data_IF_224250544515
#
_entry.id   IF_224250544515
#
_cell.length_a   1.000
_cell.length_b   1.000
_cell.length_c   1.000
_cell.angle_alpha   90.00
_cell.angle_beta   90.00
_cell.angle_gamma   90.00
#
_symmetry.space_group_name_H-M   'P 1'
#
loop_
_entity.id
_entity.type
_entity.pdbx_description
1 polymer ?
#
# COMPACT_ATOMS: atom_id res chain seq x y z
N UNK A 1 -31.89 1.85 -59.58
CA UNK A 1 -30.63 2.04 -58.22
C UNK A 1 -29.92 3.19 -58.25
N UNK A 2 -30.47 4.55 -57.43
CA UNK A 2 -28.93 5.39 -57.58
C UNK A 2 -27.73 5.01 -57.02
N UNK A 3 -26.63 5.13 -58.00
CA UNK A 3 -25.85 4.65 -57.17
C UNK A 3 -25.10 6.44 -56.60
N UNK A 4 -25.14 6.20 -55.03
CA UNK A 4 -24.66 7.40 -54.68
C UNK A 4 -23.38 7.48 -54.96
N UNK A 5 -22.45 8.51 -56.11
CA UNK A 5 -21.55 8.60 -55.77
C UNK A 5 -20.77 8.84 -54.71
N UNK A 6 -20.10 8.21 -53.69
CA UNK A 6 -19.62 8.46 -52.88
C UNK A 6 -18.21 8.95 -53.08
N UNK A 7 -18.27 10.64 -53.06
CA UNK A 7 -16.84 11.18 -53.22
C UNK A 7 -16.17 11.15 -52.29
N UNK A 8 -15.82 10.28 -50.91
CA UNK A 8 -14.49 10.66 -49.66
C UNK A 8 -14.21 9.63 -50.14
N UNK A 9 -12.96 9.75 -50.33
CA UNK A 9 -11.57 9.52 -50.42
C UNK A 9 -11.60 8.91 -48.36
N UNK A 10 -11.99 8.77 -48.11
CA UNK A 10 -11.46 8.60 -45.89
C UNK A 10 -12.20 7.80 -45.72
N UNK A 11 -11.57 6.76 -45.33
CA UNK A 11 -12.72 6.26 -43.48
C UNK A 11 -13.55 7.12 -42.77
N UNK A 12 -14.58 6.82 -42.17
CA UNK A 12 -14.81 6.97 -40.80
C UNK A 12 -13.70 7.08 -39.70
N UNK A 13 -13.45 8.10 -38.87
CA UNK A 13 -12.73 7.95 -37.40
C UNK A 13 -11.28 7.94 -37.89
N UNK A 14 -10.60 8.50 -39.64
CA UNK A 14 -9.57 8.62 -39.77
C UNK A 14 -9.03 9.88 -39.20
N UNK A 15 -8.11 10.00 -38.22
CA UNK A 15 -7.17 11.23 -38.13
C UNK A 15 -6.95 12.03 -39.20
N UNK A 16 -6.63 13.56 -39.01
CA UNK A 16 -6.13 13.72 -40.75
C UNK A 16 -4.76 13.87 -40.20
N UNK A 17 -3.91 14.18 -41.42
CA UNK A 17 -2.33 13.86 -41.32
C UNK A 17 -1.62 14.93 -41.15
N UNK A 18 -0.53 15.22 -40.82
CA UNK A 18 0.51 16.77 -40.39
C UNK A 18 0.47 17.37 -42.07
N UNK A 19 0.61 15.96 -43.43
CA UNK A 19 0.37 16.02 -44.78
C UNK A 19 -0.58 16.88 -45.42
N UNK A 20 -2.08 15.66 -44.93
CA UNK A 20 -3.00 16.56 -45.03
C UNK A 20 -3.55 17.94 -44.60
N UNK A 21 -2.89 18.48 -43.55
CA UNK A 21 -3.06 19.65 -42.75
C UNK A 21 -2.57 20.54 -43.62
N UNK A 22 -0.94 20.12 -44.27
CA UNK A 22 -0.08 21.13 -45.18
C UNK A 22 -0.73 21.52 -46.18
N UNK A 23 -1.40 20.62 -46.66
CA UNK A 23 -2.23 20.36 -48.07
C UNK A 23 -3.60 21.87 -48.10
N UNK A 24 -4.17 20.95 -46.89
CA UNK A 24 -5.22 22.68 -47.00
C UNK A 24 -4.39 23.94 -46.33
N UNK A 25 -3.68 23.88 -45.64
CA UNK A 25 -2.97 25.80 -45.57
C UNK A 25 -2.49 25.87 -47.19
N UNK A 26 -2.20 24.90 -47.77
CA UNK A 26 -1.76 25.49 -48.83
C UNK A 26 -2.85 26.38 -49.90
N UNK A 27 -4.10 25.52 -50.01
CA UNK A 27 -5.01 25.45 -50.69
C UNK A 27 -6.21 26.52 -50.20
N UNK A 28 -6.20 26.74 -48.64
CA UNK A 28 -6.72 27.66 -48.41
C UNK A 28 -6.33 29.06 -48.41
N UNK A 29 -5.12 29.42 -48.20
CA UNK A 29 -3.75 30.20 -48.28
C UNK A 29 -4.33 31.03 -49.64
N UNK A 30 -4.09 30.02 -50.59
CA UNK A 30 -4.17 30.32 -51.79
C UNK A 30 -5.15 31.18 -52.40
N UNK A 31 -6.10 30.20 -51.50
CA UNK A 31 -7.46 30.40 -52.17
C UNK A 31 -7.73 32.44 -51.34
N UNK A 32 -7.52 32.21 -50.57
CA UNK A 32 -7.82 33.47 -49.82
C UNK A 32 -7.22 34.98 -50.79
N UNK A 33 -6.33 34.72 -51.49
CA UNK A 33 -5.54 35.35 -52.49
C UNK A 33 -6.15 35.99 -53.66
N UNK A 34 -7.19 34.84 -53.77
CA UNK A 34 -7.80 35.03 -55.52
C UNK A 34 -8.71 36.25 -55.17
N UNK A 35 -9.79 36.65 -56.28
CA UNK A 35 -10.16 37.84 -56.61
C UNK A 35 -11.85 37.26 -55.95
N UNK A 36 -12.64 38.07 -55.58
CA UNK A 36 -13.61 37.49 -54.65
C UNK A 36 -14.56 36.64 -55.71
N UNK A 37 -14.86 36.95 -56.75
CA UNK A 37 -15.28 36.05 -57.93
C UNK A 37 -14.69 34.48 -58.12
N UNK A 38 -13.55 34.56 -58.22
CA UNK A 38 -12.83 32.88 -58.60
C UNK A 38 -11.96 32.57 -56.88
N UNK A 39 -12.94 33.17 -55.76
CA UNK A 39 -12.58 32.81 -54.30
C UNK A 39 -13.88 30.86 -54.36
N UNK A 40 -12.69 29.99 -54.34
CA UNK A 40 -13.70 28.91 -53.64
C UNK A 40 -14.39 28.70 -52.61
N UNK A 41 -15.85 28.45 -52.90
CA UNK A 41 -16.29 28.35 -51.35
C UNK A 41 -15.93 27.02 -50.73
N UNK A 42 -16.47 26.88 -48.97
CA UNK A 42 -15.83 25.81 -48.63
C UNK A 42 -16.34 24.32 -49.21
N UNK A 43 -17.64 23.93 -49.37
CA UNK A 43 -17.69 23.01 -50.52
C UNK A 43 -16.84 22.56 -51.47
N UNK A 44 -16.39 23.18 -52.28
CA UNK A 44 -15.38 23.30 -53.09
C UNK A 44 -14.34 22.95 -52.54
N UNK A 45 -13.67 23.62 -51.68
CA UNK A 45 -12.59 23.42 -50.98
C UNK A 45 -12.35 21.68 -50.63
N UNK A 46 -13.96 21.50 -49.87
CA UNK A 46 -13.94 20.05 -49.28
C UNK A 46 -14.10 18.90 -50.59
N UNK A 47 -14.79 19.60 -51.57
CA UNK A 47 -14.52 18.02 -52.82
C UNK A 47 -13.88 17.96 -53.51
N UNK A 48 -12.20 19.15 -53.21
CA UNK A 48 -10.48 19.22 -53.72
C UNK A 48 -10.09 18.19 -53.12
N UNK A 49 -10.42 18.53 -51.68
CA UNK A 49 -9.60 17.88 -50.61
C UNK A 49 -10.35 16.09 -50.50
N UNK A 50 -11.28 15.79 -51.00
CA UNK A 50 -11.61 14.84 -51.02
C UNK A 50 -12.70 14.75 -49.53
N UNK A 51 -12.57 15.55 -48.67
CA UNK A 51 -13.28 15.89 -46.54
C UNK A 51 -14.99 15.90 -46.87
N UNK A 52 -15.30 15.76 -46.00
CA UNK A 52 -16.55 15.68 -45.65
C UNK A 52 -16.18 17.32 -45.25
N UNK A 53 -17.55 18.60 -45.79
CA UNK A 53 -17.79 19.74 -45.15
C UNK A 53 -17.81 19.80 -43.64
N UNK A 54 -18.23 19.07 -43.32
CA UNK A 54 -18.38 19.23 -41.61
C UNK A 54 -16.43 18.43 -40.97
N UNK A 55 -15.97 18.05 -41.66
CA UNK A 55 -14.77 17.62 -41.34
C UNK A 55 -13.65 18.67 -41.53
N UNK A 56 -13.92 19.47 -42.62
CA UNK A 56 -13.17 20.54 -43.55
C UNK A 56 -13.88 21.80 -42.12
N UNK A 57 -14.79 21.82 -41.86
CA UNK A 57 -15.70 23.06 -41.03
C UNK A 57 -14.74 22.93 -39.65
N UNK A 58 -14.59 21.51 -39.25
CA UNK A 58 -14.05 21.63 -37.71
C UNK A 58 -12.23 21.46 -37.88
N UNK A 59 -11.81 21.07 -38.69
CA UNK A 59 -10.10 21.48 -39.00
C UNK A 59 -9.76 22.94 -38.91
N UNK A 60 -10.76 23.81 -39.78
CA UNK A 60 -10.41 25.08 -40.17
C UNK A 60 -10.74 25.72 -38.72
N UNK A 61 -11.53 25.23 -37.84
CA UNK A 61 -11.71 26.28 -36.32
C UNK A 61 -10.74 25.41 -35.64
N UNK A 62 -10.02 24.73 -36.04
CA UNK A 62 -8.34 24.09 -34.87
C UNK A 62 -7.31 24.91 -35.67
N UNK A 63 -7.69 24.85 -36.79
CA UNK A 63 -6.32 26.17 -37.55
C UNK A 63 -6.65 27.39 -37.35
N UNK A 64 -7.52 28.05 -37.65
CA UNK A 64 -7.64 29.35 -38.09
C UNK A 64 -6.96 30.43 -37.40
N UNK A 65 -6.20 31.05 -37.67
CA UNK A 65 -5.08 32.15 -36.64
C UNK A 65 -5.01 33.48 -37.42
N UNK A 66 -5.15 34.08 -36.36
CA UNK A 66 -5.10 35.98 -37.03
C UNK A 66 -3.79 36.07 -37.02
N UNK A 67 -3.17 37.04 -38.58
CA UNK A 67 -1.70 37.31 -38.55
C UNK A 67 -1.70 38.55 -39.55
N UNK A 68 -0.67 39.10 -39.27
CA UNK A 68 -0.47 40.63 -40.09
C UNK A 68 0.02 40.74 -41.15
N UNK A 69 0.18 41.61 -41.92
CA UNK A 69 0.85 41.37 -43.75
C UNK A 69 1.81 42.47 -42.75
N UNK A 70 2.82 42.42 -44.02
CA UNK A 70 3.68 43.29 -44.11
C UNK A 70 3.36 45.27 -43.84
N UNK A 71 2.15 45.24 -44.59
CA UNK A 71 1.33 46.51 -43.97
C UNK A 71 0.95 46.65 -42.39
N UNK A 72 0.91 45.34 -41.59
CA UNK A 72 0.50 45.71 -40.04
C UNK A 72 -1.11 45.08 -40.47
N UNK A 73 -1.85 45.36 -41.39
CA UNK A 73 -3.20 44.89 -41.80
C UNK A 73 -3.26 43.19 -41.24
N UNK A 74 -4.37 43.16 -40.14
CA UNK A 74 -4.79 41.84 -39.75
C UNK A 74 -5.69 40.56 -41.13
N UNK A 75 -5.20 39.77 -41.24
CA UNK A 75 -6.26 39.35 -41.84
C UNK A 75 -6.14 37.70 -41.22
N UNK A 76 -7.37 36.46 -41.66
CA UNK A 76 -7.44 35.46 -40.78
C UNK A 76 -6.83 34.52 -41.66
N UNK A 77 -5.94 33.44 -41.72
CA UNK A 77 -5.13 32.45 -42.50
C UNK A 77 -5.42 30.86 -41.54
N UNK A 78 -5.51 30.17 -42.48
CA UNK A 78 -5.13 28.43 -41.75
C UNK A 78 -3.62 28.55 -41.52
N UNK A 79 -3.46 27.73 -40.42
CA UNK A 79 -1.97 27.26 -40.27
C UNK A 79 -2.00 25.96 -39.58
N UNK A 80 -1.30 25.16 -40.38
CA UNK A 80 -1.45 23.51 -40.06
C UNK A 80 -0.80 23.23 -38.74
N UNK A 81 0.22 23.93 -38.75
CA UNK A 81 1.17 24.01 -37.47
C UNK A 81 0.29 24.42 -35.85
N UNK A 82 -0.65 24.95 -35.87
CA UNK A 82 -1.46 25.29 -35.07
C UNK A 82 -2.64 24.61 -34.63
N UNK A 83 -3.35 23.99 -36.22
CA UNK A 83 -4.15 22.88 -35.66
C UNK A 83 -3.41 21.69 -35.33
N UNK A 84 -2.65 20.77 -35.86
CA UNK A 84 -1.79 20.11 -35.25
C UNK A 84 -1.50 20.35 -33.89
N UNK A 85 -0.85 21.27 -32.88
CA UNK A 85 -0.69 21.36 -31.79
C UNK A 85 -1.63 21.47 -31.41
N UNK A 86 -2.92 21.73 -31.59
CA UNK A 86 -4.08 22.28 -30.85
C UNK A 86 -4.70 20.59 -30.64
N UNK A 87 -4.47 19.75 -31.95
CA UNK A 87 -5.11 18.14 -31.80
C UNK A 87 -4.00 17.31 -30.68
N UNK A 88 -2.42 17.65 -31.02
CA UNK A 88 -1.29 17.36 -29.55
C UNK A 88 -1.81 17.45 -28.41
N UNK A 89 -2.33 18.54 -28.32
CA UNK A 89 -2.22 18.81 -26.63
C UNK A 89 -3.99 18.05 -26.39
N UNK A 90 -4.74 18.31 -27.01
CA UNK A 90 -5.92 17.25 -26.97
C UNK A 90 -5.82 15.92 -26.48
N UNK A 91 -4.49 15.48 -27.26
CA UNK A 91 -4.43 14.14 -27.00
C UNK A 91 -3.69 13.50 -25.85
N UNK A 92 -2.40 14.63 -25.55
CA UNK A 92 -2.27 14.89 -24.43
C UNK A 92 -2.50 14.41 -22.98
N UNK A 93 -4.41 15.25 -22.98
CA UNK A 93 -5.50 15.82 -22.07
C UNK A 93 -5.85 14.39 -22.07
N UNK A 94 -5.87 13.05 -23.41
CA UNK A 94 -6.40 12.04 -22.88
C UNK A 94 -5.16 11.06 -22.22
N UNK A 95 -5.28 11.11 -20.86
CA UNK A 95 -4.82 9.88 -20.03
C UNK A 95 -5.43 8.72 -20.90
N UNK A 96 -4.58 7.74 -19.93
CA UNK A 96 -5.12 6.51 -20.49
C UNK A 96 -6.38 6.52 -19.12
N UNK A 97 -7.28 5.95 -19.91
CA UNK A 97 -8.55 5.25 -18.96
C UNK A 97 -8.10 4.27 -17.61
N UNK A 98 -9.07 4.44 -16.57
CA UNK A 98 -8.31 4.04 -15.71
C UNK A 98 -9.08 2.45 -16.03
N UNK A 99 -7.80 1.66 -15.71
CA UNK A 99 -8.28 -0.16 -15.34
C UNK A 99 -9.58 -0.77 -14.47
N UNK A 100 -9.65 0.33 -13.97
CA UNK A 100 -11.22 -0.01 -13.21
C UNK A 100 -12.63 0.36 -13.65
N UNK A 101 -12.50 1.10 -14.77
CA UNK A 101 -13.13 2.07 -15.89
C UNK A 101 -15.00 2.17 -14.72
N UNK A 102 -15.54 1.39 -15.16
CA UNK A 102 -16.76 1.71 -14.42
C UNK A 102 -17.12 0.83 -13.57
N UNK A 103 -16.23 0.18 -12.77
CA UNK A 103 -16.55 -1.17 -11.86
C UNK A 103 -16.71 -0.38 -10.24
N UNK A 104 -17.57 -0.15 -10.33
CA UNK A 104 -17.72 0.68 -8.87
C UNK A 104 -17.86 -0.02 -8.12
N UNK A 105 -18.63 -1.81 -8.14
CA UNK A 105 -18.47 -2.73 -6.99
C UNK A 105 -17.11 -2.67 -6.19
N UNK A 106 -16.05 -2.97 -7.51
CA UNK A 106 -14.27 -3.30 -7.36
C UNK A 106 -13.75 -1.86 -6.47
N UNK A 107 -14.43 -0.76 -6.80
CA UNK A 107 -13.83 0.30 -6.61
C UNK A 107 -14.66 0.79 -5.33
N UNK A 108 -15.67 0.33 -4.63
CA UNK A 108 -16.19 0.14 -3.26
C UNK A 108 -15.78 -0.69 -2.17
N UNK A 109 -15.12 -1.33 -2.59
CA UNK A 109 -14.87 -2.73 -1.61
C UNK A 109 -13.32 -2.18 -1.55
N UNK A 110 -12.84 -2.11 -2.40
CA UNK A 110 -11.09 -1.91 -2.28
C UNK A 110 -11.27 -0.06 -1.28
N UNK A 111 -12.07 0.16 -1.46
CA UNK A 111 -12.01 2.00 -0.57
C UNK A 111 -12.45 1.70 0.77
N UNK A 112 -13.59 0.43 0.89
CA UNK A 112 -13.65 0.04 2.12
C UNK A 112 -12.63 -0.64 3.10
N UNK A 113 -11.58 -1.50 2.61
CA UNK A 113 -10.83 -2.00 2.95
C UNK A 113 -9.82 -1.55 3.46
N UNK A 114 -9.77 -0.04 2.60
CA UNK A 114 -8.51 1.16 2.67
C UNK A 114 -8.84 1.97 3.95
N UNK A 115 -9.96 1.73 4.34
CA UNK A 115 -10.38 3.02 5.43
C UNK A 115 -9.97 2.42 6.46
N UNK A 116 -10.85 1.01 6.51
CA UNK A 116 -10.85 -0.16 7.46
C UNK A 116 -12.24 -0.12 8.19
N UNK A 117 -12.07 -1.21 9.31
CA UNK A 117 -13.34 -1.20 10.14
C UNK A 117 -12.62 -0.59 11.62
N UNK A 118 -13.69 0.84 11.68
CA UNK A 118 -13.93 1.42 12.84
C UNK A 118 -13.64 0.61 14.34
N UNK A 119 -12.67 1.49 14.95
CA UNK A 119 -12.67 0.95 16.26
C UNK A 119 -12.23 2.37 17.15
N UNK A 120 -12.95 2.94 18.46
CA UNK A 120 -13.55 3.17 19.07
C UNK A 120 -11.90 3.54 20.02
N UNK A 121 -11.16 2.90 20.29
CA UNK A 121 -9.48 3.84 21.02
C UNK A 121 -8.56 3.03 20.39
N UNK A 122 -8.52 2.31 19.33
CA UNK A 122 -7.40 2.35 18.28
C UNK A 122 -7.90 3.07 16.94
N UNK A 123 -6.66 3.43 16.03
CA UNK A 123 -7.08 3.60 14.59
C UNK A 123 -7.53 2.16 13.97
N UNK A 124 -8.51 2.74 12.85
CA UNK A 124 -9.11 1.85 11.97
C UNK A 124 -8.47 0.58 11.54
N UNK A 125 -8.94 -0.56 11.74
CA UNK A 125 -7.71 -1.60 10.72
C UNK A 125 -8.24 -1.82 9.43
N UNK A 126 -7.46 -1.18 8.82
CA UNK A 126 -7.45 -1.29 7.24
C UNK A 126 -6.07 -2.36 6.81
N UNK A 127 -6.62 -2.13 5.55
CA UNK A 127 -5.47 -3.03 4.58
C UNK A 127 -4.32 -1.77 3.78
N UNK A 128 -3.09 -2.25 3.53
CA UNK A 128 -2.66 -1.79 2.31
C UNK A 128 -3.22 -2.24 1.42
N UNK A 129 -2.19 -0.83 0.10
CA UNK A 129 -3.38 -1.71 -1.56
C UNK A 129 -1.99 -2.88 -1.72
N UNK A 130 -0.86 -3.22 -1.22
CA UNK A 130 -0.33 -4.76 -1.51
C UNK A 130 -0.97 -5.71 -0.53
N UNK A 131 -1.52 -5.45 0.42
CA UNK A 131 -2.28 -6.66 1.47
C UNK A 131 -3.93 -6.77 0.89
N UNK A 132 -4.40 -5.81 0.26
CA UNK A 132 -5.75 -6.04 -1.08
C UNK A 132 -5.63 -6.81 -1.70
N UNK A 133 -4.39 -6.56 -2.88
CA UNK A 133 -4.37 -7.33 -3.82
C UNK A 133 -3.99 -8.95 -3.44
N UNK A 134 -2.99 -9.14 -2.56
CA UNK A 134 -2.82 -10.66 -1.61
C UNK A 134 -3.68 -11.19 -1.06
N UNK A 135 -5.15 -10.45 -0.57
CA UNK A 135 -6.05 -11.56 -0.30
C UNK A 135 -7.37 -11.44 -1.36
N UNK A 136 -7.02 -10.97 -1.91
CA UNK A 136 -7.74 -11.27 -3.61
C UNK A 136 -7.39 -12.22 -4.27
N UNK A 137 -5.96 -12.80 -4.68
CA UNK A 137 -5.32 -13.55 -5.07
C UNK A 137 -5.38 -14.80 -4.34
N UNK A 138 -5.35 -14.51 -2.74
CA UNK A 138 -5.79 -15.43 -2.29
C UNK A 138 -6.81 -16.56 -2.09
N UNK A 139 -8.05 -15.51 -1.93
CA UNK A 139 -9.60 -15.60 -2.07
C UNK A 139 -10.64 -15.55 -3.10
N UNK A 140 -10.13 -14.67 -4.17
CA UNK A 140 -10.88 -14.84 -5.17
C UNK A 140 -10.98 -13.25 -5.29
N UNK A 141 -10.95 -12.88 -6.57
CA UNK A 141 -10.98 -11.39 -6.74
C UNK A 141 -12.61 -11.52 -7.04
N UNK A 142 -13.38 -9.65 -6.46
CA UNK A 142 -15.02 -9.83 -6.30
C UNK A 142 -15.36 -9.65 -7.61
N UNK A 143 -14.24 -9.83 -9.08
CA UNK A 143 -15.04 -8.81 -10.04
C UNK A 143 -13.90 -9.54 -11.38
N UNK A 144 -14.37 -9.67 -12.21
CA UNK A 144 -13.39 -10.02 -13.34
C UNK A 144 -12.12 -9.03 -13.58
N UNK A 145 -12.19 -7.88 -13.08
CA UNK A 145 -10.98 -7.20 -13.38
C UNK A 145 -10.18 -7.79 -11.96
N UNK A 146 -8.63 -7.77 -12.33
CA UNK A 146 -7.94 -7.57 -11.31
C UNK A 146 -7.08 -6.27 -11.50
N UNK A 147 -6.66 -5.88 -10.80
CA UNK A 147 -5.51 -4.58 -10.39
C UNK A 147 -4.11 -4.64 -9.70
N UNK A 148 -3.21 -4.66 -10.15
CA UNK A 148 -1.68 -4.83 -9.69
C UNK A 148 -1.58 -3.87 -8.23
N UNK A 149 -0.81 -4.04 -7.44
CA UNK A 149 -1.02 -3.40 -6.43
C UNK A 149 -0.52 -1.77 -6.54
N UNK A 150 0.19 -1.81 -7.67
CA UNK A 150 1.06 -0.57 -8.18
C UNK A 150 -0.11 0.91 -8.56
N UNK A 151 -1.56 -0.14 -9.46
CA UNK A 151 -2.34 0.89 -9.72
C UNK A 151 -3.43 0.92 -8.63
N UNK A 152 -3.37 0.67 -7.56
CA UNK A 152 -4.18 0.74 -6.32
C UNK A 152 -3.13 2.16 -6.14
N UNK A 153 -2.04 2.03 -5.64
CA UNK A 153 -1.75 3.22 -5.47
C UNK A 153 -1.76 4.61 -5.97
N UNK A 154 -1.22 4.18 -7.73
CA UNK A 154 -1.26 5.35 -8.18
C UNK A 154 -2.83 6.08 -7.98
N UNK A 155 -4.25 5.00 -7.60
CA UNK A 155 -5.71 5.64 -7.77
C UNK A 155 -5.54 6.30 -6.46
N UNK A 156 -4.99 5.92 -5.44
CA UNK A 156 -5.05 6.69 -4.51
C UNK A 156 -4.62 8.03 -3.99
N UNK A 157 -3.53 8.05 -5.35
CA UNK A 157 -2.31 9.12 -5.78
C UNK A 157 -3.55 10.55 -6.64
N UNK A 158 -4.03 9.48 -6.96
CA UNK A 158 -5.22 10.41 -8.37
C UNK A 158 -6.22 10.93 -7.69
N UNK A 159 -6.96 10.63 -6.56
CA UNK A 159 -7.87 10.73 -5.36
C UNK A 159 -9.34 9.64 -6.60
N UNK A 160 -8.57 8.56 -7.03
CA UNK A 160 -10.14 8.20 -7.86
C UNK A 160 -10.93 7.33 -6.41
N UNK A 161 -10.33 6.82 -5.46
CA UNK A 161 -11.14 6.79 -4.51
C UNK A 161 -11.93 8.45 -3.68
N UNK A 162 -13.19 8.18 -3.26
CA UNK A 162 -13.42 9.89 -2.98
C UNK A 162 -13.46 9.52 -1.28
N UNK A 163 -13.19 8.83 -0.66
CA UNK A 163 -12.98 8.63 0.75
C UNK A 163 -12.06 8.68 1.35
N UNK A 164 -10.77 8.22 0.54
CA UNK A 164 -9.53 7.62 0.50
C UNK A 164 -8.18 8.85 -0.05
N UNK A 165 -7.68 9.06 1.09
CA UNK A 165 -6.07 9.68 0.92
C UNK A 165 -4.69 8.95 0.65
N UNK A 166 -3.50 9.87 0.11
CA UNK A 166 -2.60 9.25 0.76
C UNK A 166 -2.51 9.43 2.63
N UNK A 167 -2.81 9.96 3.15
CA UNK A 167 -2.67 10.39 4.31
C UNK A 167 -3.60 8.69 5.38
N UNK A 168 -4.55 8.42 4.74
CA UNK A 168 -5.28 7.13 5.26
C UNK A 168 -4.01 5.60 5.13
N UNK A 169 -2.93 5.83 3.79
CA UNK A 169 -2.02 4.53 4.00
C UNK A 169 -1.18 4.22 4.85
N UNK A 170 -0.70 3.09 5.13
CA UNK A 170 0.00 2.46 6.31
C UNK A 170 1.18 3.62 6.83
N UNK A 171 2.21 3.80 5.71
CA UNK A 171 3.76 4.65 5.54
C UNK A 171 3.33 5.48 4.98
N UNK A 172 3.45 6.51 6.18
CA UNK A 172 3.83 8.09 5.24
C UNK A 172 5.06 8.33 5.58
N UNK A 173 5.48 8.08 4.47
CA UNK A 173 6.92 8.50 3.65
C UNK A 173 8.36 7.98 4.90
N UNK A 174 9.46 8.64 4.47
CA UNK A 174 9.86 7.95 4.88
C UNK A 174 10.76 9.03 6.03
N UNK A 175 11.30 8.28 7.25
CA UNK A 175 11.30 9.26 8.65
C UNK A 175 13.18 9.31 8.71
N UNK A 176 13.71 11.12 8.94
CA UNK A 176 14.47 10.94 9.19
C UNK A 176 15.13 10.22 10.07
N UNK A 177 16.14 9.51 9.44
CA UNK A 177 17.30 8.45 10.70
C UNK A 177 18.02 9.39 11.49
N UNK A 178 17.32 9.15 12.92
CA UNK A 178 17.81 9.70 14.10
C UNK A 178 19.41 9.14 14.26
N UNK A 179 19.97 10.05 14.77
CA UNK A 179 21.51 9.99 15.42
C UNK A 179 21.60 8.76 16.13
N UNK A 180 22.29 7.88 15.82
CA UNK A 180 22.63 6.51 16.95
C UNK A 180 23.06 7.66 17.95
N UNK A 181 22.10 7.46 19.19
CA UNK A 181 22.91 7.81 20.91
C UNK A 181 23.84 6.77 21.64
N UNK A 182 24.76 7.07 22.25
CA UNK A 182 25.56 6.23 22.71
C UNK A 182 24.54 6.08 24.08
N UNK A 183 24.31 4.83 24.06
CA UNK A 183 24.00 4.03 25.63
C UNK A 183 24.84 3.77 26.41
N UNK A 184 24.73 4.08 27.61
CA UNK A 184 25.63 3.23 28.65
C UNK A 184 25.69 1.41 28.65
N UNK A 185 26.27 0.91 28.87
CA UNK A 185 26.14 -0.81 28.94
C UNK A 185 25.18 -0.92 30.31
N UNK A 186 24.15 -1.25 30.43
CA UNK A 186 23.43 -1.68 31.40
C UNK A 186 24.13 -3.42 31.74
N UNK A 187 24.33 -3.47 33.15
CA UNK A 187 24.74 -4.57 33.62
C UNK A 187 23.81 -5.80 33.37
N UNK A 188 24.45 -6.67 33.14
CA UNK A 188 24.03 -7.96 32.26
C UNK A 188 23.96 -8.88 33.36
N UNK A 189 23.34 -9.82 33.99
CA UNK A 189 23.87 -11.16 34.73
C UNK A 189 24.59 -11.78 34.26
N UNK A 190 25.54 -12.76 34.62
CA UNK A 190 26.18 -13.54 33.99
C UNK A 190 25.43 -14.69 33.44
N UNK A 191 25.15 -15.09 34.52
CA UNK A 191 24.22 -16.60 33.95
C UNK A 191 23.20 -16.54 32.81
N UNK A 192 23.09 -15.77 32.40
CA UNK A 192 21.80 -16.38 30.76
C UNK A 192 22.54 -17.04 29.58
N UNK A 193 21.15 -17.58 29.30
CA UNK A 193 21.63 -17.98 27.95
C UNK A 193 21.68 -16.75 26.57
N UNK A 194 22.52 -16.56 25.80
CA UNK A 194 22.64 -15.71 24.64
C UNK A 194 22.38 -16.43 23.73
N UNK A 195 22.05 -15.39 22.55
CA UNK A 195 21.23 -15.81 21.26
C UNK A 195 22.42 -16.67 20.54
N UNK A 196 23.54 -16.76 20.96
CA UNK A 196 24.86 -17.72 20.06
C UNK A 196 24.31 -19.19 20.27
N UNK A 197 23.84 -18.77 21.77
CA UNK A 197 23.75 -20.65 22.35
C UNK A 197 22.26 -21.64 21.76
N UNK A 198 22.07 -20.43 20.81
CA UNK A 198 20.62 -21.19 19.83
C UNK A 198 20.94 -22.27 19.10
N UNK A 199 19.72 -23.52 19.05
CA UNK A 199 20.00 -24.13 17.97
C UNK A 199 19.93 -23.44 16.57
N UNK A 200 20.89 -24.14 15.69
CA UNK A 200 20.75 -23.28 14.12
C UNK A 200 18.99 -23.43 13.59
N UNK A 201 18.80 -24.27 13.94
CA UNK A 201 16.77 -24.36 13.40
C UNK A 201 16.47 -23.06 13.63
N UNK A 202 17.13 -22.47 15.05
CA UNK A 202 16.21 -21.16 15.56
C UNK A 202 16.52 -20.05 14.14
N UNK A 203 17.94 -20.12 13.51
CA UNK A 203 17.93 -18.93 12.90
C UNK A 203 17.75 -19.01 11.46
N UNK A 204 17.46 -20.21 11.33
CA UNK A 204 16.94 -20.57 9.72
C UNK A 204 15.57 -20.44 9.91
N UNK A 205 14.71 -21.05 10.92
CA UNK A 205 13.36 -19.99 10.46
C UNK A 205 12.64 -21.73 10.03
N UNK A 206 13.27 -22.85 10.30
CA UNK A 206 12.71 -23.82 9.82
C UNK A 206 11.74 -24.44 10.08
N UNK A 207 11.72 -24.25 11.15
CA UNK A 207 10.56 -24.73 12.78
C UNK A 207 9.00 -23.98 13.24
N UNK A 208 8.28 -24.22 13.83
CA UNK A 208 7.42 -23.55 14.68
C UNK A 208 7.87 -23.29 16.23
N UNK A 209 7.60 -22.69 17.15
CA UNK A 209 7.42 -22.53 18.32
C UNK A 209 8.80 -21.46 18.85
N UNK A 210 9.38 -21.34 18.18
CA UNK A 210 10.58 -19.92 18.28
C UNK A 210 10.32 -18.75 18.18
N UNK A 211 10.22 -18.03 19.60
CA UNK A 211 9.17 -16.28 19.53
C UNK A 211 9.84 -15.60 19.98
N UNK A 212 10.35 -14.68 19.37
CA UNK A 212 10.85 -13.38 19.77
C UNK A 212 9.25 -12.83 20.68
N UNK A 213 10.24 -11.96 22.14
CA UNK A 213 9.35 -11.42 22.94
C UNK A 213 9.75 -9.79 23.28
N UNK A 214 8.63 -9.57 23.02
CA UNK A 214 9.07 -7.23 23.68
C UNK A 214 7.76 -6.56 24.45
N UNK A 215 7.99 -6.07 24.93
CA UNK A 215 7.52 -5.00 25.64
C UNK A 215 6.76 -3.50 24.53
N UNK A 216 5.65 -3.21 24.42
CA UNK A 216 5.24 -1.59 23.97
C UNK A 216 4.76 -0.99 24.62
N UNK A 217 5.33 -0.17 25.14
CA UNK A 217 5.20 0.81 26.15
C UNK A 217 3.99 1.98 26.07
N UNK A 218 3.27 2.20 26.67
CA UNK A 218 2.39 3.44 26.72
C UNK A 218 2.66 5.00 26.50
N UNK A 219 1.80 5.55 26.65
CA UNK A 219 2.73 6.84 26.28
C UNK A 219 3.44 7.46 27.79
N UNK A 220 3.49 8.24 28.12
CA UNK A 220 4.44 9.18 29.24
C UNK A 220 3.21 8.77 30.56
N UNK A 221 4.10 8.19 31.49
CA UNK A 221 2.96 8.20 32.70
C UNK A 221 2.08 7.52 33.01
N UNK A 222 1.66 6.36 32.21
CA UNK A 222 1.20 5.50 31.98
C UNK A 222 2.60 4.08 32.05
N UNK A 223 2.44 3.54 33.20
CA UNK A 223 2.91 2.56 33.04
C UNK A 223 2.19 0.92 32.71
N UNK A 224 1.62 0.97 32.25
CA UNK A 224 1.08 0.05 30.89
C UNK A 224 1.20 -0.03 29.88
N UNK A 225 1.45 -1.53 29.47
CA UNK A 225 2.41 -1.86 28.32
C UNK A 225 1.52 -2.87 27.54
N UNK A 226 2.41 -3.13 26.07
CA UNK A 226 1.60 -4.65 25.54
C UNK A 226 2.65 -5.33 25.74
N UNK A 227 2.38 -6.67 25.98
CA UNK A 227 3.76 -8.01 25.99
C UNK A 227 3.37 -8.63 24.93
N UNK A 228 4.22 -8.37 23.04
CA UNK A 228 4.11 -8.91 22.78
C UNK A 228 4.98 -10.38 22.35
N UNK A 229 4.03 -11.25 21.82
CA UNK A 229 4.87 -12.50 21.25
C UNK A 229 4.29 -12.22 19.77
N UNK A 230 6.19 -13.23 19.35
CA UNK A 230 5.36 -13.61 17.55
C UNK A 230 6.88 -14.65 16.93
N UNK A 231 6.10 -15.57 16.40
CA UNK A 231 6.85 -16.70 16.18
C UNK A 231 7.43 -16.12 14.78
N UNK A 232 8.57 -16.89 14.56
CA UNK A 232 9.58 -16.45 13.72
C UNK A 232 9.38 -17.23 12.21
N UNK A 233 8.78 -18.21 12.60
CA UNK A 233 8.41 -18.92 11.00
C UNK A 233 6.96 -18.85 10.69
N UNK A 234 6.06 -18.81 11.14
CA UNK A 234 4.76 -18.74 10.95
C UNK A 234 4.01 -17.02 11.06
N UNK A 235 4.70 -16.27 11.86
CA UNK A 235 4.70 -15.09 12.39
C UNK A 235 3.16 -14.75 13.03
N UNK A 236 2.84 -15.44 13.56
CA UNK A 236 1.88 -15.72 14.38
C UNK A 236 2.00 -14.98 15.71
N UNK A 237 0.95 -14.22 16.39
CA UNK A 237 1.76 -12.66 16.98
C UNK A 237 0.47 -13.19 18.46
N UNK A 238 0.80 -13.00 19.51
CA UNK A 238 0.12 -12.90 21.13
C UNK A 238 0.57 -11.17 21.23
N UNK A 239 -0.52 -10.72 21.94
CA UNK A 239 -0.78 -9.19 22.29
C UNK A 239 -1.63 -9.08 23.78
N UNK A 240 -0.48 -9.07 24.88
CA UNK A 240 -0.87 -9.10 26.37
C UNK A 240 -0.89 -8.01 26.60
N UNK A 241 -1.77 -6.83 26.98
CA UNK A 241 -1.87 -5.70 28.01
C UNK A 241 -1.38 -6.25 29.63
N UNK A 242 -0.49 -5.22 30.59
CA UNK A 242 0.17 -5.84 31.19
C UNK A 242 0.14 -4.71 31.90
N UNK A 243 -0.30 -4.26 32.97
CA UNK A 243 -0.33 -3.10 33.99
C UNK A 243 1.11 -2.32 34.18
N UNK A 244 2.36 -2.90 34.21
CA UNK A 244 3.68 -2.27 34.74
C UNK A 244 4.71 -3.22 34.13
N UNK A 245 5.90 -2.61 33.33
CA UNK A 245 6.91 -3.34 32.68
C UNK A 245 7.66 -3.54 33.58
N UNK A 246 7.30 -4.73 34.03
CA UNK A 246 8.23 -5.43 35.30
C UNK A 246 8.10 -6.84 35.44
N UNK A 247 9.43 -7.46 35.85
CA UNK A 247 9.40 -8.97 35.31
C UNK A 247 8.36 -9.69 36.41
N UNK A 248 7.69 -9.59 37.57
CA UNK A 248 6.52 -10.16 37.73
C UNK A 248 5.49 -10.01 36.95
N UNK A 249 5.47 -9.09 36.42
CA UNK A 249 4.00 -9.08 35.23
C UNK A 249 4.55 -9.79 33.91
N UNK A 250 5.26 -9.83 33.73
CA UNK A 250 5.55 -10.59 32.45
C UNK A 250 5.76 -12.11 32.59
N UNK A 251 5.78 -13.00 33.84
CA UNK A 251 6.08 -14.16 34.34
C UNK A 251 4.57 -14.17 34.66
N UNK A 252 3.61 -13.55 35.35
CA UNK A 252 2.45 -13.49 35.73
C UNK A 252 1.89 -14.02 34.43
N UNK A 253 2.07 -12.82 33.50
CA UNK A 253 1.47 -13.19 32.14
C UNK A 253 1.79 -15.03 31.14
N UNK A 254 2.97 -15.16 31.40
CA UNK A 254 3.21 -16.22 30.49
C UNK A 254 2.74 -17.69 31.54
N UNK A 255 2.62 -17.52 33.15
CA UNK A 255 1.89 -18.42 33.91
C UNK A 255 0.35 -18.25 33.25
N UNK A 256 -0.15 -17.44 32.89
CA UNK A 256 -1.88 -17.48 32.60
C UNK A 256 -1.98 -17.93 31.08
N UNK A 257 -0.71 -17.83 29.79
CA UNK A 257 -0.73 -18.93 28.87
C UNK A 257 -0.73 -19.97 29.51
N UNK A 258 0.36 -20.52 30.04
CA UNK A 258 0.33 -21.71 30.20
C UNK A 258 -0.52 -22.31 30.84
N UNK A 259 -1.34 -22.12 32.39
CA UNK A 259 -2.67 -22.28 32.23
C UNK A 259 -3.88 -22.49 31.39
N UNK A 260 -3.76 -21.46 30.63
CA UNK A 260 -4.32 -21.64 29.29
C UNK A 260 -4.35 -23.18 28.49
N UNK A 261 -3.17 -23.12 27.92
CA UNK A 261 -2.91 -24.19 27.37
C UNK A 261 -2.37 -25.26 27.58
N UNK A 262 -2.12 -25.31 28.84
CA UNK A 262 -1.59 -26.69 29.62
C UNK A 262 -0.17 -26.75 29.52
N UNK A 263 0.37 -27.48 30.14
CA UNK A 263 2.28 -27.84 30.25
C UNK A 263 2.90 -28.30 29.19
N UNK A 264 1.99 -29.11 28.38
CA UNK A 264 2.33 -29.90 27.56
C UNK A 264 2.28 -28.87 25.96
N UNK A 265 1.12 -28.58 25.63
CA UNK A 265 0.78 -27.64 24.24
C UNK A 265 1.52 -26.52 24.89
N UNK A 266 1.89 -25.75 26.19
CA UNK A 266 2.75 -24.83 26.07
C UNK A 266 4.75 -24.91 25.76
N UNK A 267 4.93 -26.29 26.11
CA UNK A 267 6.05 -26.48 25.70
C UNK A 267 6.03 -26.88 23.96
N UNK A 268 5.56 -27.59 23.72
CA UNK A 268 5.49 -27.18 22.14
C UNK A 268 4.74 -26.31 21.29
N UNK A 269 4.55 -25.14 21.82
CA UNK A 269 4.37 -23.97 21.13
C UNK A 269 5.08 -23.19 21.44
N UNK A 270 5.89 -22.75 22.69
CA UNK A 270 6.50 -22.28 22.97
C UNK A 270 8.27 -22.83 23.14
N UNK A 271 8.35 -23.68 22.59
CA UNK A 271 10.35 -24.18 22.23
C UNK A 271 11.47 -23.51 22.82
N UNK A 272 11.56 -21.82 22.37
CA UNK A 272 12.15 -20.81 23.18
C UNK A 272 11.24 -19.63 23.00
N UNK A 273 12.45 -18.98 23.72
CA UNK A 273 11.57 -17.47 23.71
C UNK A 273 12.91 -16.34 23.73
N UNK A 274 12.97 -15.60 22.76
CA UNK A 274 14.21 -14.67 22.57
C UNK A 274 13.81 -13.59 23.22
N UNK A 275 14.62 -12.67 24.24
CA UNK A 275 14.36 -11.51 24.51
C UNK A 275 15.43 -10.68 24.17
N UNK A 276 14.90 -8.83 24.34
CA UNK A 276 16.10 -8.01 24.53
C UNK A 276 16.67 -8.58 26.19
N UNK A 277 17.88 -7.24 26.20
CA UNK A 277 18.22 -6.90 27.87
C UNK A 277 17.71 -5.96 29.01
N UNK A 278 16.01 -5.91 28.23
CA UNK A 278 15.39 -5.03 29.06
C UNK A 278 15.48 -6.01 30.57
N UNK A 279 14.66 -5.05 31.75
CA UNK A 279 14.68 -4.85 32.64
C UNK A 279 13.57 -5.79 33.33
N UNK A 280 12.35 -5.97 32.61
CA UNK A 280 11.31 -6.83 33.04
C UNK A 280 11.67 -8.14 32.06
N UNK A 281 13.01 -8.34 31.48
CA UNK A 281 12.90 -9.82 31.13
C UNK A 281 14.42 -10.20 31.75
N UNK A 282 14.71 -9.87 32.99
CA UNK A 282 15.77 -10.20 33.70
C UNK A 282 15.83 -11.72 34.80
N UNK A 283 14.28 -12.03 35.07
CA UNK A 283 14.21 -13.23 35.72
C UNK A 283 14.16 -14.16 34.59
N UNK A 284 15.09 -14.18 34.01
CA UNK A 284 14.47 -15.79 33.39
C UNK A 284 14.60 -16.98 33.98
N UNK A 285 14.60 -17.32 35.16
CA UNK A 285 14.35 -18.70 35.85
C UNK A 285 13.02 -18.76 36.19
N UNK A 286 12.28 -17.51 36.17
CA UNK A 286 10.96 -17.99 36.31
C UNK A 286 10.27 -17.93 35.22
N UNK A 287 10.71 -17.19 34.49
CA UNK A 287 9.98 -17.28 32.80
C UNK A 287 10.43 -19.00 32.56
N UNK A 288 11.49 -19.33 32.74
CA UNK A 288 11.69 -20.77 32.43
C UNK A 288 10.81 -21.75 33.13
N UNK A 289 10.23 -21.70 34.46
CA UNK A 289 9.99 -22.66 35.70
C UNK A 289 8.56 -22.90 34.87
N UNK A 290 8.33 -23.84 34.96
CA UNK A 290 7.04 -24.00 34.74
C UNK A 290 5.85 -24.26 36.17
N UNK A 291 4.44 -23.79 35.78
CA UNK A 291 3.57 -23.50 36.97
C UNK A 291 3.13 -24.83 37.36
N UNK A 292 3.34 -26.09 36.42
CA UNK A 292 2.61 -27.27 36.89
C UNK A 292 3.65 -28.60 36.71
N UNK A 293 5.30 -28.41 36.66
CA UNK A 293 5.99 -29.59 37.11
C UNK A 293 7.13 -28.57 37.32
N UNK A 294 8.44 -29.45 37.46
CA UNK A 294 9.48 -29.04 38.10
C UNK A 294 10.05 -28.89 37.09
N UNK A 295 9.44 -29.19 35.59
CA UNK A 295 10.69 -29.26 34.07
C UNK A 295 10.30 -27.93 33.76
N UNK A 296 11.11 -27.04 32.86
CA UNK A 296 11.46 -26.09 32.41
C UNK A 296 10.29 -26.25 31.59
N UNK A 297 9.25 -25.58 31.34
CA UNK A 297 8.05 -25.02 30.00
C UNK A 297 8.36 -24.42 29.16
N UNK A 298 9.70 -23.64 28.86
CA UNK A 298 10.68 -23.24 27.13
C UNK A 298 12.23 -22.73 27.56
N UNK A 299 12.77 -22.51 26.67
CA UNK A 299 13.63 -21.92 27.10
C UNK A 299 13.83 -20.63 26.63
N UNK A 300 14.82 -19.37 27.54
CA UNK A 300 14.80 -18.36 27.31
C UNK A 300 16.22 -17.78 26.80
N UNK A 301 16.34 -17.15 25.77
CA UNK A 301 17.56 -16.47 24.82
C UNK A 301 17.06 -15.17 24.87
N UNK A 302 18.96 -14.49 25.28
CA UNK A 302 19.19 -12.97 25.16
C UNK A 302 19.88 -12.42 24.17
N UNK A 303 19.06 -11.81 23.18
CA UNK A 303 20.04 -10.64 22.12
C UNK A 303 20.77 -10.04 22.61
N UNK A 304 22.02 -9.25 21.53
CA UNK A 304 23.30 -9.05 22.31
C UNK A 304 22.60 -7.46 22.37
N UNK A 305 23.67 -6.96 23.46
CA UNK A 305 23.16 -5.57 23.32
C UNK A 305 23.18 -4.70 22.45
N UNK A 306 22.34 -3.58 22.20
CA UNK A 306 22.77 -3.02 21.20
C UNK A 306 22.43 -3.50 19.46
N UNK A 307 22.01 -4.31 19.39
CA UNK A 307 22.13 -5.54 18.16
C UNK A 307 20.28 -5.62 17.82
N UNK A 308 19.58 -4.31 17.74
CA UNK A 308 18.21 -4.60 17.34
C UNK A 308 17.60 -5.78 16.09
N UNK A 309 18.88 -5.91 15.43
CA UNK A 309 18.95 -6.47 14.02
C UNK A 309 18.39 -8.36 14.32
N UNK A 310 18.67 -8.14 15.76
CA UNK A 310 18.46 -9.79 15.48
C UNK A 310 17.49 -10.06 16.33
N UNK A 311 16.54 -9.34 15.99
CA UNK A 311 15.34 -9.79 16.74
C UNK A 311 14.20 -8.63 15.71
N UNK A 312 14.09 -8.81 14.12
CA UNK A 312 14.07 -8.01 12.97
C UNK A 312 12.18 -8.23 13.15
N UNK A 313 11.92 -9.41 14.05
CA UNK A 313 10.33 -10.07 13.66
C UNK A 313 9.50 -9.39 14.64
N UNK A 314 10.37 -8.98 15.72
CA UNK A 314 9.54 -7.66 17.21
C UNK A 314 9.46 -6.40 16.41
N UNK A 315 10.87 -6.28 16.08
CA UNK A 315 10.79 -5.25 15.63
C UNK A 315 9.86 -4.88 14.46
N UNK A 316 9.53 -5.32 13.12
CA UNK A 316 8.44 -5.33 12.19
C UNK A 316 7.09 -5.09 12.88
N UNK A 317 6.53 -6.48 13.94
CA UNK A 317 5.70 -6.39 14.75
C UNK A 317 5.34 -5.25 15.62
N UNK A 318 6.06 -4.25 16.35
CA UNK A 318 5.67 -3.40 16.74
C UNK A 318 5.52 -2.38 16.26
N UNK A 319 6.42 -2.30 15.01
CA UNK A 319 5.82 -0.83 13.52
C UNK A 319 4.79 -0.83 13.28
N UNK A 320 4.14 -2.46 13.12
CA UNK A 320 3.10 -3.15 12.33
C UNK A 320 1.80 -2.34 13.49
N UNK A 321 2.01 -2.67 14.83
CA UNK A 321 0.98 -2.66 16.20
C UNK A 321 1.04 -1.16 16.24
N UNK A 322 2.13 -0.34 15.93
CA UNK A 322 2.12 1.42 16.20
C UNK A 322 1.10 2.02 14.96
N UNK A 323 0.96 1.23 14.18
CA UNK A 323 0.41 2.18 13.27
C UNK A 323 -1.26 2.05 13.00
N UNK A 324 -1.28 1.15 14.14
CA UNK A 324 -2.96 1.43 14.72
C UNK A 324 -3.06 2.01 16.17
N UNK A 325 -2.29 1.42 16.70
CA UNK A 325 -1.73 2.34 18.65
C UNK A 325 -0.67 3.26 18.50
N UNK A 326 -0.70 4.29 17.83
CA UNK A 326 0.03 5.33 17.84
C UNK A 326 1.08 5.59 18.96
N UNK A 327 2.27 5.83 18.74
CA UNK A 327 2.80 6.77 20.49
C UNK A 327 2.31 7.77 20.90
N UNK A 328 2.35 7.89 22.46
CA UNK A 328 1.60 8.73 23.65
C UNK A 328 0.09 8.16 23.44
N UNK A 329 -0.89 7.10 22.96
CA UNK A 329 -2.01 6.38 23.10
C UNK A 329 -1.94 5.86 24.39
N UNK A 330 -2.94 5.97 25.51
CA UNK A 330 -2.89 5.51 26.81
C UNK A 330 -3.45 4.44 26.96
N UNK A 331 -2.56 3.03 26.80
CA UNK A 331 -2.98 1.64 26.50
C UNK A 331 -3.99 1.32 27.66
N UNK A 332 -4.21 2.04 28.61
CA UNK A 332 -4.53 1.86 29.66
C UNK A 332 -6.10 1.77 29.77
N UNK A 333 -6.46 2.67 29.04
CA UNK A 333 -7.37 3.09 28.02
C UNK A 333 -8.53 2.30 26.88
N UNK A 334 -7.48 1.53 26.37
CA UNK A 334 -7.79 0.31 25.62
C UNK A 334 -7.90 -0.60 26.40
N UNK A 335 -10.06 -1.18 26.17
CA UNK A 335 -9.99 -2.25 26.66
C UNK A 335 -9.22 -3.50 25.92
N UNK A 336 -9.13 -4.65 26.59
CA UNK A 336 -9.25 -5.91 26.26
C UNK A 336 -9.53 -5.97 24.73
N UNK A 337 -10.96 -6.20 24.78
CA UNK A 337 -11.58 -6.53 23.19
C UNK A 337 -10.89 -6.15 21.63
N UNK A 338 -10.76 -4.93 22.15
CA UNK A 338 -10.00 -4.11 21.16
C UNK A 338 -8.78 -4.84 20.81
N UNK A 339 -7.66 -5.14 21.29
CA UNK A 339 -6.62 -5.21 21.39
C UNK A 339 -6.67 -6.76 20.52
N UNK A 340 -7.55 -7.40 21.38
CA UNK A 340 -8.22 -9.00 20.69
C UNK A 340 -8.29 -8.89 19.25
N UNK A 341 -9.10 -7.96 18.87
CA UNK A 341 -9.40 -7.47 17.74
C UNK A 341 -8.63 -7.01 16.95
N UNK A 342 -7.40 -6.44 17.46
CA UNK A 342 -5.92 -5.56 16.95
C UNK A 342 -4.95 -7.20 16.48
N UNK A 343 -5.20 -8.43 17.69
CA UNK A 343 -4.45 -9.22 17.13
C UNK A 343 -4.91 -10.20 16.11
N UNK A 344 -6.25 -10.33 16.06
CA UNK A 344 -6.50 -11.15 14.97
C UNK A 344 -6.64 -10.57 14.03
N UNK A 345 -6.56 -9.28 13.70
CA UNK A 345 -6.85 -8.63 12.47
C UNK A 345 -5.33 -9.12 11.25
N UNK A 346 -4.20 -8.43 12.93
CA UNK A 346 -3.10 -8.52 12.56
C UNK A 346 -2.73 -9.96 11.95
N UNK A 347 -2.94 -11.45 12.55
CA UNK A 347 -2.78 -12.51 12.63
C UNK A 347 -3.72 -13.12 11.30
N UNK A 348 -5.15 -12.62 10.80
CA UNK A 348 -5.34 -12.85 9.39
C UNK A 348 -4.77 -11.31 8.06
N UNK A 349 -4.01 -10.93 8.74
CA UNK A 349 -3.22 -9.73 7.75
C UNK A 349 -2.54 -10.63 6.51
N UNK A 350 -2.48 -10.75 4.96
CA UNK A 350 -1.83 -11.10 4.24
C UNK A 350 -0.56 -10.52 4.19
N UNK A 351 0.98 -11.06 4.09
CA UNK A 351 1.78 -10.38 4.57
C UNK A 351 2.85 -11.00 3.32
N UNK A 352 3.44 -10.16 2.42
CA UNK A 352 5.15 -10.77 1.42
C UNK A 352 5.67 -11.69 2.26
N UNK A 353 6.17 -11.70 3.36
CA UNK A 353 7.21 -12.79 4.19
C UNK A 353 6.30 -14.13 3.63
N UNK A 354 5.25 -14.37 4.19
CA UNK A 354 4.62 -15.82 3.55
C UNK A 354 3.84 -15.65 2.47
N UNK A 355 4.29 -14.99 1.16
CA UNK A 355 3.81 -15.19 -0.01
C UNK A 355 2.62 -15.30 -0.18
N UNK A 356 1.68 -14.06 0.47
CA UNK A 356 0.31 -14.23 0.25
C UNK A 356 -0.25 -14.63 1.70
N UNK A 357 -0.21 -15.35 1.64
CA UNK A 357 -0.17 -15.86 3.56
C UNK A 357 -0.45 -14.98 4.34
N UNK A 358 -1.13 -15.47 5.41
CA UNK A 358 -1.56 -14.72 6.45
C UNK A 358 -1.07 -15.46 7.75
N UNK A 359 -0.89 -15.53 8.99
CA UNK A 359 0.03 -15.98 10.45
C UNK A 359 -1.06 -17.53 10.33
N UNK A 360 -2.41 -17.13 10.49
CA UNK A 360 -3.32 -18.38 10.51
C UNK A 360 -3.78 -19.18 9.59
N UNK A 361 -3.27 -18.48 8.16
CA UNK A 361 -3.15 -20.10 7.60
C UNK A 361 -2.46 -20.56 7.02
N UNK A 362 -1.31 -19.90 7.33
CA UNK A 362 0.01 -20.66 7.88
C UNK A 362 0.36 -21.83 8.88
N UNK A 363 -0.09 -21.24 9.69
CA UNK A 363 -0.28 -22.39 10.92
C UNK A 363 -1.54 -23.13 10.86
N UNK A 364 -2.38 -22.78 10.41
CA UNK A 364 -3.29 -24.21 10.11
C UNK A 364 -3.33 -25.15 9.04
N UNK A 365 -1.52 -24.85 7.98
CA UNK A 365 -1.54 -25.68 6.81
C UNK A 365 -0.63 -26.57 8.12
N UNK A 366 -0.06 -26.38 9.06
CA UNK A 366 0.94 -27.07 9.68
C UNK A 366 0.31 -28.29 10.77
N UNK A 367 -0.75 -27.28 11.25
CA UNK A 367 -1.30 -27.95 12.87
C UNK A 367 -2.39 -29.13 11.72
#
# INVERSE_FOLDING_TARGET
>A
MSQLHYIRKREAGQHLTIEDRKHLEYLYNENLKRPKKDKLNQKELAKILGWSEATLSRELKRGKVKQKNSMLEEYTAYSSVVAQKTVEKTWSNKGPSLKISNDHILAKIIENMLIGKEMNRINNLKFSPAAITMYFDRVGWPTDKRLCTRTIYNYVEKEVFLEVTMKDLPRKGNKPRKRKRYIEKRLSPPDKKRINHRPKAIEERTETGHWEMDCIESSKGDRTCLLTLVDRFTRECIILKINTQRQESVVKKLNSIERKLGARAFREKFKSITVDNGAEFQDWKSMEKSIYSEKYRTSVYYAHAYSSWERGSNENLNGFIRYFIPKGTKLKDIPQREINKLEEFINSYPRKVLEGNSANSKYLAIA
#
